data_IF_423412302797
#
_entry.id   IF_423412302797
#
_cell.length_a   1.000
_cell.length_b   1.000
_cell.length_c   1.000
_cell.angle_alpha   90.00
_cell.angle_beta   90.00
_cell.angle_gamma   90.00
#
_symmetry.space_group_name_H-M   'P 1'
#
loop_
_entity.id
_entity.type
_entity.pdbx_description
1 polymer ?
#
# COMPACT_ATOMS: atom_id res chain seq x y z
N UNK A 1 0.27 -15.78 14.80
CA UNK A 1 -0.73 -14.52 15.27
C UNK A 1 -1.34 -14.46 13.45
N UNK A 2 -3.08 -14.77 13.82
CA UNK A 2 -3.28 -14.34 12.97
C UNK A 2 -4.01 -13.22 12.43
N UNK A 3 -4.08 -12.67 11.06
CA UNK A 3 -4.04 -11.28 10.40
C UNK A 3 -5.22 -11.40 10.04
N UNK A 4 -5.85 -10.10 10.51
CA UNK A 4 -7.49 -10.00 10.23
C UNK A 4 -7.19 -8.75 9.34
N UNK A 5 -8.18 -8.89 8.05
CA UNK A 5 -8.24 -7.60 7.22
C UNK A 5 -9.97 -7.15 7.61
N UNK A 6 -9.81 -5.87 7.54
CA UNK A 6 -10.42 -4.73 7.60
C UNK A 6 -10.88 -3.47 6.78
N UNK A 7 -12.10 -3.08 6.05
CA UNK A 7 -12.22 -1.57 5.59
C UNK A 7 -12.29 -0.57 6.32
N UNK A 8 -11.09 -0.10 6.94
CA UNK A 8 -11.59 1.30 7.14
C UNK A 8 -12.41 2.39 6.28
N UNK A 9 -14.16 2.28 6.75
CA UNK A 9 -15.02 3.38 6.09
C UNK A 9 -14.81 4.56 7.16
N UNK A 10 -14.87 4.50 8.24
CA UNK A 10 -15.51 5.69 8.89
C UNK A 10 -14.39 6.97 8.76
N UNK A 11 -14.53 8.06 9.31
CA UNK A 11 -13.11 9.17 8.98
C UNK A 11 -12.60 9.45 10.56
N UNK A 12 -13.04 8.64 11.47
CA UNK A 12 -12.26 8.30 12.59
C UNK A 12 -11.35 7.74 12.66
N UNK A 13 -11.80 6.32 11.95
CA UNK A 13 -10.55 6.03 11.76
C UNK A 13 -9.36 5.81 11.07
N UNK A 14 -9.84 6.91 9.67
CA UNK A 14 -8.47 7.31 8.77
C UNK A 14 -8.01 8.12 9.01
N UNK A 15 -8.90 9.13 10.14
CA UNK A 15 -7.83 10.60 11.21
C UNK A 15 -7.00 9.64 11.56
N UNK A 16 -7.37 8.12 12.80
CA UNK A 16 -6.13 7.82 13.54
C UNK A 16 -5.22 6.92 12.49
N UNK A 17 -5.19 6.50 11.77
CA UNK A 17 -4.21 5.90 10.88
C UNK A 17 -3.06 7.01 10.26
N UNK A 18 -4.03 8.03 9.84
CA UNK A 18 -3.31 9.35 9.25
C UNK A 18 -2.23 10.09 10.27
N UNK A 19 -2.56 9.65 11.63
CA UNK A 19 -2.03 10.39 13.02
C UNK A 19 -0.97 9.27 13.60
N UNK A 20 -1.10 8.27 13.32
CA UNK A 20 0.28 6.88 12.99
C UNK A 20 0.59 6.95 12.59
N UNK A 21 0.92 7.12 11.10
CA UNK A 21 1.99 7.31 10.30
C UNK A 21 2.75 8.76 10.50
N UNK A 22 1.97 10.01 10.89
CA UNK A 22 2.74 10.57 11.41
C UNK A 22 3.54 10.49 12.81
N UNK A 23 2.87 10.10 13.54
CA UNK A 23 3.87 9.94 14.98
C UNK A 23 4.91 8.55 14.55
N UNK A 24 5.05 7.90 13.45
CA UNK A 24 6.20 6.35 13.46
C UNK A 24 6.46 7.36 11.95
N UNK A 25 6.77 8.51 11.82
CA UNK A 25 7.14 9.27 10.34
C UNK A 25 7.36 8.92 8.92
N UNK A 26 6.14 8.13 8.86
CA UNK A 26 5.75 7.35 7.67
C UNK A 26 5.33 8.23 6.58
N UNK A 27 4.84 9.25 7.24
CA UNK A 27 3.78 10.43 5.69
C UNK A 27 4.88 10.39 4.92
N UNK A 28 6.36 10.75 4.42
CA UNK A 28 6.68 11.14 3.20
C UNK A 28 7.12 9.95 2.23
N UNK A 29 7.09 9.09 3.05
CA UNK A 29 6.81 7.61 2.43
C UNK A 29 5.09 7.24 1.88
N UNK A 30 4.59 6.98 2.61
CA UNK A 30 2.81 6.89 2.80
C UNK A 30 2.08 8.05 1.06
N UNK A 31 2.79 9.21 1.84
CA UNK A 31 2.31 9.97 1.08
C UNK A 31 3.14 10.88 0.24
N UNK A 32 3.90 10.30 -0.80
CA UNK A 32 5.18 10.78 -1.28
C UNK A 32 4.52 11.55 -2.58
N UNK A 33 3.72 11.27 -3.26
CA UNK A 33 3.00 12.35 -4.23
C UNK A 33 3.28 13.74 -3.86
N UNK A 34 2.84 13.78 -2.14
CA UNK A 34 2.41 15.70 -1.44
C UNK A 34 3.89 15.70 -0.99
N UNK A 35 4.45 17.28 -1.20
CA UNK A 35 5.52 18.05 -1.02
C UNK A 35 4.98 18.19 0.79
N UNK A 36 3.93 18.21 1.40
CA UNK A 36 3.53 18.49 2.55
C UNK A 36 2.76 17.35 2.77
N UNK A 37 2.80 16.39 3.11
CA UNK A 37 1.19 15.46 3.53
C UNK A 37 0.32 16.52 4.71
N UNK A 38 -0.66 16.25 4.79
CA UNK A 38 -1.51 16.62 5.51
C UNK A 38 -3.10 15.96 6.14
N UNK A 39 -3.52 15.99 7.03
CA UNK A 39 -4.73 15.19 7.62
C UNK A 39 -5.78 15.52 6.23
N UNK A 40 -6.47 16.63 5.66
CA UNK A 40 -7.12 17.17 4.90
C UNK A 40 -6.69 16.17 3.50
N UNK A 41 -5.76 16.19 3.08
CA UNK A 41 -5.39 15.60 1.75
C UNK A 41 -5.48 14.18 2.14
N UNK A 42 -5.03 13.17 3.13
CA UNK A 42 -5.11 12.48 3.45
C UNK A 42 -6.95 11.79 3.81
N UNK A 43 -7.70 12.40 4.35
CA UNK A 43 -8.89 12.47 4.59
C UNK A 43 -9.76 12.08 3.30
N UNK A 44 -9.18 13.50 2.13
CA UNK A 44 -9.76 13.30 0.31
C UNK A 44 -9.27 12.27 -0.07
N UNK A 45 -7.70 11.64 0.26
CA UNK A 45 -7.09 10.64 -0.77
C UNK A 45 -7.87 9.27 -0.36
N UNK A 46 -8.00 9.04 0.96
CA UNK A 46 -9.13 7.96 1.94
C UNK A 46 -10.55 8.12 1.83
N UNK A 47 -11.14 8.95 1.00
CA UNK A 47 -12.64 9.25 1.05
C UNK A 47 -13.03 7.68 0.47
N UNK A 48 -13.90 7.06 1.48
CA UNK A 48 -15.01 5.82 1.11
C UNK A 48 -15.86 6.51 -0.22
N UNK A 49 -15.65 5.79 -1.91
CA UNK A 49 -16.16 6.02 -2.95
C UNK A 49 -16.04 5.05 -3.99
N UNK A 50 -16.62 4.85 -4.66
CA UNK A 50 -16.77 4.10 -5.84
C UNK A 50 -15.27 3.72 -6.03
N UNK A 51 -14.75 2.89 -6.61
CA UNK A 51 -13.54 2.51 -6.73
C UNK A 51 -12.29 2.52 -5.73
N UNK A 52 -12.03 2.94 -4.64
CA UNK A 52 -11.63 3.34 -3.51
C UNK A 52 -11.88 1.93 -2.43
N UNK A 53 -10.35 1.79 -2.21
CA UNK A 53 -10.47 0.71 -0.46
C UNK A 53 -9.78 0.69 0.14
N UNK A 54 -9.84 1.04 1.59
CA UNK A 54 -8.70 1.35 2.67
C UNK A 54 -8.75 -0.01 3.40
N UNK A 55 -7.83 -0.76 3.58
CA UNK A 55 -7.82 -1.95 4.14
C UNK A 55 -7.14 -1.82 4.99
N UNK A 56 -7.44 -2.27 6.61
CA UNK A 56 -6.49 -2.45 7.97
C UNK A 56 -6.41 -3.80 7.95
N UNK A 57 -4.96 -3.81 8.32
CA UNK A 57 -4.52 -5.31 8.95
C UNK A 57 -3.83 -4.87 10.08
N UNK A 58 -5.07 -5.80 11.01
CA UNK A 58 -5.02 -6.09 12.18
C UNK A 58 -4.16 -7.56 13.25
N UNK A 59 -3.66 -7.39 14.42
CA UNK A 59 -3.13 -8.80 15.05
C UNK A 59 -4.81 -9.13 15.80
N UNK A 60 -4.83 -10.62 16.50
CA UNK A 60 -6.06 -10.76 17.27
C UNK A 60 -6.10 -10.05 18.70
N UNK A 61 -5.46 -8.98 18.86
CA UNK A 61 -5.76 -8.14 20.20
C UNK A 61 -6.64 -6.50 19.25
N UNK A 62 -6.61 -6.55 17.74
CA UNK A 62 -7.28 -5.29 17.30
C UNK A 62 -6.43 -4.10 16.99
N UNK A 63 -4.58 -4.70 17.30
CA UNK A 63 -3.67 -4.03 17.02
C UNK A 63 -3.27 -3.73 15.79
N UNK A 64 -3.56 -2.10 14.79
CA UNK A 64 -3.20 -2.10 13.78
C UNK A 64 -1.13 -2.21 13.01
N UNK A 65 -1.76 -3.50 12.27
CA UNK A 65 -0.30 -3.95 12.08
C UNK A 65 0.25 -2.70 10.52
N UNK A 66 -0.70 -2.48 9.93
CA UNK A 66 -0.45 -1.60 8.21
C UNK A 66 -1.57 -1.44 7.98
N UNK A 67 -1.70 -0.94 6.29
CA UNK A 67 -2.92 -0.54 5.99
C UNK A 67 -2.43 -0.35 4.75
N UNK A 68 -3.31 -0.76 3.35
CA UNK A 68 -3.14 -0.84 1.96
C UNK A 68 -4.14 0.36 1.30
N UNK A 69 -4.34 0.75 0.60
CA UNK A 69 -4.72 1.67 -0.24
C UNK A 69 -5.14 1.25 -1.11
N UNK A 70 -5.97 0.47 -2.12
CA UNK A 70 -6.11 0.26 -3.33
C UNK A 70 -6.99 1.23 -3.94
N UNK A 71 -6.96 1.44 -5.40
CA UNK A 71 -7.53 2.38 -6.17
C UNK A 71 -7.49 1.72 -7.55
N UNK A 72 -9.06 1.97 -8.00
CA UNK A 72 -9.40 0.95 -9.35
C UNK A 72 -8.59 1.70 -10.00
N UNK A 73 -7.81 1.20 -11.10
CA UNK A 73 -7.60 1.54 -12.54
C UNK A 73 -8.75 0.74 -13.58
N UNK A 74 -8.50 1.49 -14.93
CA UNK A 74 -9.18 0.82 -16.30
C UNK A 74 -8.99 -0.77 -15.98
N UNK A 75 -9.94 -1.77 -16.53
CA UNK A 75 -9.29 -3.34 -17.21
C UNK A 75 -9.19 -3.91 -15.78
N UNK A 76 -9.94 -3.80 -14.90
CA UNK A 76 -9.68 -5.15 -13.42
C UNK A 76 -8.53 -4.77 -12.67
N UNK A 77 -7.53 -3.23 -13.30
CA UNK A 77 -6.49 -3.49 -12.50
C UNK A 77 -7.00 -2.21 -11.16
N UNK A 78 -5.48 -2.99 -9.85
CA UNK A 78 -5.84 -2.17 -8.80
C UNK A 78 -4.60 -1.62 -8.61
N UNK A 79 -4.37 -0.09 -8.37
CA UNK A 79 -3.80 0.75 -7.79
C UNK A 79 -3.11 0.22 -5.87
N UNK A 80 -2.11 -0.56 -5.70
CA UNK A 80 -1.70 -0.59 -4.40
C UNK A 80 -0.60 0.50 -3.69
N UNK A 81 -1.51 1.45 -2.32
CA UNK A 81 0.02 1.81 -1.56
C UNK A 81 0.28 1.16 -0.19
N UNK A 82 0.95 0.85 0.35
CA UNK A 82 0.87 -0.22 1.48
C UNK A 82 1.98 0.65 2.78
N UNK A 83 1.31 0.79 3.79
CA UNK A 83 2.20 0.70 4.79
C UNK A 83 2.34 0.04 5.73
N UNK A 84 3.31 0.05 5.96
CA UNK A 84 3.33 -1.33 7.30
C UNK A 84 3.66 -0.39 8.85
N UNK A 85 3.19 -0.16 9.55
CA UNK A 85 3.38 0.26 10.75
C UNK A 85 4.26 -0.84 11.91
N UNK A 86 5.29 -0.06 12.71
CA UNK A 86 6.85 -0.11 13.66
C UNK A 86 5.81 -1.59 14.31
N UNK A 87 4.67 -1.99 14.55
CA UNK A 87 4.24 -3.04 15.08
C UNK A 87 4.26 -4.24 14.32
N UNK A 88 3.81 -4.02 13.05
CA UNK A 88 4.00 -5.27 11.98
C UNK A 88 4.97 -5.28 11.19
N UNK A 89 6.16 -4.49 11.43
CA UNK A 89 7.26 -4.72 10.17
C UNK A 89 7.80 -6.21 10.31
N UNK A 90 7.67 -6.87 11.23
CA UNK A 90 8.27 -8.23 11.48
C UNK A 90 7.22 -8.92 10.08
N UNK A 91 6.14 -8.36 9.99
CA UNK A 91 5.60 -9.71 9.20
C UNK A 91 4.83 -8.89 8.34
N UNK A 92 5.79 -7.81 7.51
CA UNK A 92 5.36 -7.00 6.63
C UNK A 92 5.09 -7.46 4.96
N UNK A 93 5.38 -8.50 4.96
CA UNK A 93 5.27 -9.27 3.57
C UNK A 93 4.36 -10.12 3.65
N UNK A 94 3.91 -11.00 4.87
CA UNK A 94 2.28 -11.86 5.28
C UNK A 94 1.32 -10.47 5.16
N UNK A 95 1.38 -9.65 5.75
CA UNK A 95 0.26 -8.50 5.78
C UNK A 95 0.13 -8.30 3.88
N UNK A 96 1.23 -7.90 3.65
CA UNK A 96 0.97 -7.40 2.21
C UNK A 96 0.36 -8.47 1.07
N UNK A 97 0.95 -9.62 1.65
CA UNK A 97 0.17 -10.71 0.50
C UNK A 97 -0.81 -11.31 0.63
N UNK A 98 -1.32 -11.30 2.21
CA UNK A 98 -2.51 -11.13 2.70
C UNK A 98 -3.86 -10.24 2.16
N UNK A 99 -3.42 -9.00 2.13
CA UNK A 99 -4.24 -8.14 1.50
C UNK A 99 -4.70 -7.86 0.11
N UNK A 100 -3.23 -8.43 -0.50
CA UNK A 100 -3.43 -8.69 -2.22
C UNK A 100 -4.42 -10.06 -2.13
N UNK A 101 -4.51 -10.95 -1.53
CA UNK A 101 -5.73 -12.43 -1.49
C UNK A 101 -6.89 -11.75 -1.34
N UNK A 102 -7.29 -11.09 -0.07
CA UNK A 102 -8.21 -10.06 -0.02
C UNK A 102 -9.10 -9.63 -1.15
N UNK A 103 -7.81 -8.57 -1.72
CA UNK A 103 -8.04 -7.94 -3.05
C UNK A 103 -9.10 -8.66 -4.05
N UNK A 104 -8.05 -9.76 -4.48
CA UNK A 104 -8.19 -10.85 -5.48
C UNK A 104 -9.79 -11.28 -5.08
N UNK A 105 -9.99 -11.74 -3.84
CA UNK A 105 -11.17 -12.43 -3.32
C UNK A 105 -12.40 -11.57 -2.93
N UNK A 106 -12.60 -10.18 -2.98
CA UNK A 106 -13.44 -9.58 -3.04
C UNK A 106 -13.64 -8.23 -3.74
N UNK A 107 -12.54 -7.96 -4.51
CA UNK A 107 -12.25 -6.76 -5.85
C UNK A 107 -12.12 -7.46 -6.97
N UNK A 108 -13.56 -6.72 -7.75
CA UNK A 108 -13.37 -7.11 -9.25
C UNK A 108 -11.69 -7.10 -9.91
N UNK A 109 -11.22 -7.71 -9.77
CA UNK A 109 -9.40 -7.21 -9.50
C UNK A 109 -8.71 -8.84 -9.94
N UNK A 110 -7.94 -8.15 -11.18
CA UNK A 110 -6.97 -9.54 -12.18
C UNK A 110 -5.76 -9.07 -11.39
N UNK A 111 -5.53 -7.94 -11.38
CA UNK A 111 -4.21 -7.65 -11.68
C UNK A 111 -3.88 -6.10 -10.62
N UNK A 112 -2.86 -6.41 -9.68
CA UNK A 112 -2.53 -4.95 -9.03
C UNK A 112 -1.24 -4.98 -9.06
N UNK A 113 -1.21 -3.09 -9.35
CA UNK A 113 -0.13 -2.30 -9.43
C UNK A 113 0.37 -1.50 -8.17
N UNK A 114 1.86 -1.44 -8.35
CA UNK A 114 2.26 -0.41 -7.51
C UNK A 114 3.11 0.28 -8.17
N UNK A 115 3.75 1.74 -7.49
CA UNK A 115 4.49 2.90 -7.62
C UNK A 115 5.42 3.03 -6.75
N UNK A 116 6.70 2.69 -6.33
CA UNK A 116 7.37 2.46 -5.68
C UNK A 116 8.73 3.47 -5.58
N UNK A 117 8.91 4.61 -4.81
CA UNK A 117 10.22 5.08 -4.90
C UNK A 117 11.43 4.68 -4.73
N UNK A 118 12.40 4.87 -5.58
CA UNK A 118 13.72 4.25 -5.96
C UNK A 118 14.46 4.11 -4.88
N UNK A 119 14.74 5.08 -3.34
CA UNK A 119 15.32 5.46 -2.40
C UNK A 119 14.49 3.92 -1.48
N UNK A 120 13.33 3.92 -1.38
CA UNK A 120 12.31 3.22 -0.27
C UNK A 120 12.90 1.84 -0.74
N UNK A 121 13.80 1.00 -0.30
CA UNK A 121 14.62 -0.19 -0.23
C UNK A 121 13.82 -1.02 0.00
N UNK A 122 13.18 -0.76 1.33
CA UNK A 122 12.12 -1.38 2.06
C UNK A 122 11.16 -2.23 1.36
N UNK A 123 10.41 -0.71 0.66
CA UNK A 123 9.06 -1.54 0.04
C UNK A 123 9.45 -2.41 -1.43
N UNK A 124 10.79 -1.63 -2.16
CA UNK A 124 11.34 -2.75 -3.15
C UNK A 124 11.45 -4.09 -2.83
N UNK A 125 12.18 -4.28 -1.51
CA UNK A 125 12.19 -5.71 -0.80
C UNK A 125 10.88 -6.68 -0.68
N UNK A 126 10.00 -5.38 0.16
CA UNK A 126 8.82 -6.08 0.35
C UNK A 126 7.78 -6.61 -1.16
N UNK A 127 8.11 -5.49 -1.99
CA UNK A 127 7.09 -5.80 -3.26
C UNK A 127 7.61 -7.32 -3.87
N UNK A 128 8.66 -7.62 -4.11
CA UNK A 128 9.87 -8.70 -4.44
C UNK A 128 9.21 -10.20 -4.18
N UNK A 129 9.49 -9.90 -1.98
CA UNK A 129 8.95 -10.98 -2.08
C UNK A 129 7.31 -11.30 -1.86
N UNK A 130 6.72 -10.25 -2.12
CA UNK A 130 5.47 -10.60 -2.95
C UNK A 130 4.85 -10.74 -4.41
N UNK A 131 5.89 -11.42 -4.70
CA UNK A 131 6.01 -11.59 -6.14
C UNK A 131 6.12 -10.69 -7.12
N UNK A 132 6.24 -8.69 -6.99
CA UNK A 132 5.88 -7.91 -7.80
C UNK A 132 7.19 -8.06 -8.63
N UNK A 133 6.71 -7.68 -10.14
CA UNK A 133 8.25 -7.45 -11.38
C UNK A 133 7.88 -5.56 -11.45
N UNK A 134 9.17 -5.69 -11.60
CA UNK A 134 9.66 -4.06 -12.66
C UNK A 134 8.55 -4.47 -13.92
N UNK A 135 8.02 -3.13 -14.01
CA UNK A 135 7.54 -2.94 -15.64
C UNK A 135 8.38 -2.18 -16.35
N UNK A 136 8.27 -1.04 -15.33
CA UNK A 136 9.03 0.62 -15.92
C UNK A 136 9.74 1.09 -14.93
N UNK A 137 10.06 2.12 -15.43
CA UNK A 137 11.00 2.96 -14.36
C UNK A 137 10.77 4.69 -15.06
N UNK A 138 10.29 5.17 -13.54
CA UNK A 138 9.47 6.36 -14.28
C UNK A 138 10.37 7.71 -13.84
N UNK A 139 11.18 8.22 -14.37
CA UNK A 139 12.15 9.48 -14.03
C UNK A 139 11.70 10.52 -13.37
N UNK A 140 12.06 11.29 -12.54
CA UNK A 140 11.36 12.43 -11.63
C UNK A 140 10.14 12.50 -11.57
N UNK A 141 9.72 11.47 -11.37
CA UNK A 141 7.80 10.48 -11.14
C UNK A 141 7.48 11.45 -8.93
N UNK A 142 8.27 11.65 -8.68
CA UNK A 142 8.17 11.34 -7.52
C UNK A 142 8.85 12.65 -6.31
N UNK A 143 8.19 13.60 -5.09
CA UNK A 143 8.64 14.03 -4.26
C UNK A 143 9.12 13.08 -2.94
N UNK A 144 10.24 13.19 -3.24
CA UNK A 144 11.01 12.22 -2.08
C UNK A 144 11.32 13.68 -0.50
N UNK A 145 10.65 13.33 0.55
CA UNK A 145 11.74 14.51 1.51
C UNK A 145 13.24 14.82 1.69
N UNK A 146 13.87 14.58 0.50
CA UNK A 146 15.07 14.57 0.23
C UNK A 146 15.39 15.50 -1.07
N UNK A 147 15.88 16.76 -0.97
CA UNK A 147 15.80 17.76 -2.79
C UNK A 147 16.16 16.73 -3.68
N UNK A 148 16.52 15.61 -3.94
CA UNK A 148 16.93 14.58 -5.03
C UNK A 148 15.65 14.47 -5.46
N UNK A 149 15.89 14.43 -6.67
CA UNK A 149 14.32 14.09 -7.91
C UNK A 149 15.06 12.66 -7.66
N UNK A 150 14.17 11.85 -7.60
CA UNK A 150 14.04 10.16 -7.52
C UNK A 150 13.34 9.89 -8.68
N UNK A 151 14.07 8.26 -9.22
CA UNK A 151 13.02 7.86 -10.23
C UNK A 151 12.10 7.03 -9.49
N UNK A 152 10.67 6.30 -10.16
CA UNK A 152 9.78 5.56 -9.31
C UNK A 152 10.42 4.60 -10.89
N UNK A 153 9.71 2.84 -10.00
CA UNK A 153 9.78 1.91 -10.91
C UNK A 153 8.16 1.64 -10.17
N UNK A 154 7.76 0.92 -11.60
CA UNK A 154 6.41 0.32 -11.30
C UNK A 154 6.43 -0.90 -10.80
N UNK A 155 5.53 -1.59 -10.15
CA UNK A 155 5.62 -2.84 -10.15
C UNK A 155 4.44 -3.41 -10.27
N UNK A 156 4.46 -4.70 -11.28
CA UNK A 156 2.94 -5.34 -11.17
C UNK A 156 3.44 -6.35 -10.97
N UNK A 157 2.46 -7.25 -9.91
CA UNK A 157 1.97 -8.47 -10.07
C UNK A 157 1.25 -8.86 -11.45
N UNK A 158 1.98 -10.42 -11.57
CA UNK A 158 1.37 -11.06 -12.54
C UNK A 158 0.13 -11.83 -11.27
N UNK A 159 -1.12 -12.07 -12.02
CA UNK A 159 -2.19 -12.83 -11.37
C UNK A 159 -1.77 -13.83 -10.02
N UNK A 160 -2.14 -14.19 -8.93
CA UNK A 160 -1.17 -14.98 -8.09
C UNK A 160 -1.59 -16.35 -7.92
N UNK A 161 -2.27 -16.91 -9.33
CA UNK A 161 -2.16 -18.37 -9.95
C UNK A 161 -0.90 -18.37 -11.04
N UNK A 162 0.01 -17.25 -11.69
CA UNK A 162 0.91 -17.72 -11.91
C UNK A 162 1.98 -17.58 -11.18
N UNK A 163 1.83 -17.47 -10.11
CA UNK A 163 3.05 -17.57 -9.02
C UNK A 163 3.04 -18.67 -7.66
N UNK A 164 1.92 -19.44 -8.09
CA UNK A 164 1.35 -20.84 -7.47
C UNK A 164 2.19 -21.81 -8.53
N UNK A 165 1.97 -21.69 -9.93
CA UNK A 165 2.22 -22.53 -10.88
C UNK A 165 4.06 -22.80 -11.38
N UNK A 166 4.96 -21.96 -10.66
CA UNK A 166 6.08 -21.85 -11.02
C UNK A 166 7.45 -22.27 -9.73
N UNK A 167 6.64 -23.23 -8.77
CA UNK A 167 7.40 -23.84 -8.09
C UNK A 167 7.22 -25.43 -8.38
#
# INVERSE_FOLDING_TARGET
MALIYRQCLDKRGRAALFRLMEAEGLLPFAMSAWAQPNLGDWLALTACRDGMVLLCCEDETGQILGCGLFTRQPYRVWHFDFTAFRAGFAVAAEQACGGFQWAFDHLDCTSVMGVCPAPNRHAWRLASACGFRVLARLPKACWCSAPARINFEILQSQSFEDARSGS
#
